data_IF_759317926669
#
_entry.id   IF_759317926669
#
_cell.length_a   1.000
_cell.length_b   1.000
_cell.length_c   1.000
_cell.angle_alpha   90.00
_cell.angle_beta   90.00
_cell.angle_gamma   90.00
#
_symmetry.space_group_name_H-M   'P 1'
#
loop_
_entity.id
_entity.type
_entity.pdbx_description
1 polymer ?
#
# COMPACT_ATOMS: atom_id res chain seq x y z
N UNK A 1 -4.74 -16.06 8.14
CA UNK A 1 -5.67 -16.56 7.39
C UNK A 1 -6.72 -15.34 6.75
N UNK A 2 -6.33 -14.61 5.75
CA UNK A 2 -7.26 -13.56 5.44
C UNK A 2 -8.50 -13.73 4.64
N UNK A 3 -9.52 -13.73 5.84
CA UNK A 3 -11.17 -14.21 5.21
C UNK A 3 -11.75 -12.53 4.72
N UNK A 4 -11.42 -12.78 3.14
CA UNK A 4 -12.37 -11.48 2.60
C UNK A 4 -12.16 -10.60 2.03
N UNK A 5 -10.79 -9.89 1.69
CA UNK A 5 -10.30 -8.96 0.66
C UNK A 5 -8.98 -9.75 -0.05
N UNK A 6 -9.75 -9.72 -1.58
CA UNK A 6 -8.46 -9.68 -2.45
C UNK A 6 -7.30 -8.60 -2.63
N UNK A 7 -6.01 -9.04 -2.83
CA UNK A 7 -4.87 -8.06 -2.81
C UNK A 7 -5.94 -7.12 -4.01
N UNK A 8 -5.86 -7.64 -5.42
CA UNK A 8 -6.80 -6.69 -6.15
C UNK A 8 -7.40 -5.82 -5.89
N UNK A 9 -8.34 -5.35 -4.75
CA UNK A 9 -8.91 -4.80 -4.01
C UNK A 9 -8.00 -3.51 -3.48
N UNK A 10 -7.14 -3.68 -2.82
CA UNK A 10 -6.44 -2.73 -2.00
C UNK A 10 -5.22 -1.89 -3.47
N UNK A 11 -5.20 -3.13 -4.71
CA UNK A 11 -4.40 -2.84 -5.12
C UNK A 11 -5.08 -1.47 -6.14
N UNK A 12 -6.01 -1.54 -6.48
CA UNK A 12 -7.33 -0.61 -7.19
C UNK A 12 -7.28 0.21 -6.39
N UNK A 13 -7.50 0.46 -4.91
CA UNK A 13 -7.62 1.46 -4.28
C UNK A 13 -6.15 2.38 -4.09
N UNK A 14 -5.36 2.21 -4.07
CA UNK A 14 -4.02 2.54 -4.08
C UNK A 14 -3.85 3.16 -5.22
N UNK A 15 -4.08 2.73 -6.46
CA UNK A 15 -4.06 3.04 -8.06
C UNK A 15 -4.86 4.24 -8.34
N UNK A 16 -5.82 4.37 -7.71
CA UNK A 16 -7.04 5.87 -7.44
C UNK A 16 -6.07 6.68 -6.27
N UNK A 17 -5.48 6.64 -5.10
CA UNK A 17 -5.27 7.39 -3.74
C UNK A 17 -3.61 7.77 -4.08
N UNK A 18 -3.06 6.64 -4.37
CA UNK A 18 -1.52 6.69 -4.50
C UNK A 18 -0.86 7.22 -5.60
N UNK A 19 -1.12 6.04 -7.04
CA UNK A 19 -0.54 6.58 -8.04
C UNK A 19 -1.14 7.55 -8.74
N UNK A 20 -2.07 7.88 -7.99
CA UNK A 20 -2.77 9.60 -9.10
C UNK A 20 -1.55 10.61 -8.27
N UNK A 21 -1.12 10.60 -7.40
CA UNK A 21 -0.23 11.87 -6.68
C UNK A 21 1.30 11.22 -6.41
N UNK A 22 1.51 10.00 -7.41
CA UNK A 22 3.13 9.97 -7.29
C UNK A 22 3.89 10.12 -9.08
N UNK A 23 5.11 10.98 -8.24
CA UNK A 23 5.45 11.52 -9.71
C UNK A 23 5.80 10.61 -10.52
N UNK A 24 6.33 9.03 -10.30
CA UNK A 24 6.63 8.71 -11.26
C UNK A 24 5.70 8.08 -12.36
N UNK A 25 4.32 8.11 -11.92
CA UNK A 25 3.15 7.74 -13.15
C UNK A 25 2.22 9.46 -13.47
N UNK A 26 2.51 9.47 -14.98
CA UNK A 26 1.57 10.53 -15.27
C UNK A 26 0.64 10.38 -15.43
N UNK A 27 -0.45 11.30 -14.98
CA UNK A 27 -1.98 11.48 -14.88
C UNK A 27 -2.16 10.37 -16.22
N UNK A 28 -3.50 9.76 -16.11
CA UNK A 28 -4.08 8.75 -16.74
C UNK A 28 -3.04 7.70 -17.39
N UNK A 29 -2.32 7.35 -16.70
CA UNK A 29 -0.39 6.40 -17.54
C UNK A 29 -0.99 5.42 -16.59
N UNK A 30 -0.58 4.03 -17.64
CA UNK A 30 -0.36 3.06 -17.02
C UNK A 30 -0.11 2.54 -15.47
N UNK A 31 -0.33 1.04 -15.20
CA UNK A 31 0.40 0.62 -14.20
C UNK A 31 2.05 0.96 -14.44
N UNK A 32 2.56 0.85 -13.17
CA UNK A 32 4.22 0.96 -13.49
C UNK A 32 5.25 -0.26 -14.26
N UNK A 33 4.70 -1.19 -13.28
CA UNK A 33 5.39 -2.62 -14.52
C UNK A 33 5.44 -2.61 -16.02
N UNK A 34 4.53 -2.25 -16.29
CA UNK A 34 4.11 -2.29 -18.05
C UNK A 34 5.22 -1.39 -18.73
N UNK A 35 5.58 -0.10 -17.38
CA UNK A 35 6.60 0.97 -18.40
C UNK A 35 7.87 0.54 -18.21
N UNK A 36 8.63 -0.70 -17.71
CA UNK A 36 9.47 -1.67 -16.68
C UNK A 36 10.02 -0.88 -15.43
N UNK A 37 9.27 -0.23 -14.84
CA UNK A 37 9.86 0.79 -13.39
C UNK A 37 9.01 -0.55 -12.23
N UNK A 38 10.22 -0.60 -11.75
CA UNK A 38 10.40 -1.36 -10.53
C UNK A 38 9.70 -0.24 -9.47
N UNK A 39 8.46 -0.43 -8.89
CA UNK A 39 6.99 -0.06 -8.42
C UNK A 39 7.37 -0.67 -7.21
N UNK A 40 7.81 0.36 -5.97
CA UNK A 40 7.72 -0.17 -4.87
C UNK A 40 6.34 -0.65 -4.31
N UNK A 41 5.37 -0.33 -4.84
CA UNK A 41 3.78 -0.82 -4.45
C UNK A 41 3.40 -2.32 -4.84
N UNK A 42 3.83 -2.25 -6.21
CA UNK A 42 3.09 -3.54 -6.79
C UNK A 42 4.02 -4.61 -6.24
N UNK A 43 5.64 -4.45 -6.68
CA UNK A 43 6.67 -5.23 -5.99
C UNK A 43 6.20 -5.86 -4.50
N UNK A 44 5.93 -5.04 -3.46
CA UNK A 44 5.49 -5.32 -1.73
C UNK A 44 3.78 -5.13 -1.62
N UNK A 45 2.98 -5.43 -2.73
CA UNK A 45 1.79 -5.15 -1.82
C UNK A 45 1.48 -6.40 -1.13
N UNK A 46 1.81 -7.22 -1.03
CA UNK A 46 1.67 -7.99 -0.09
C UNK A 46 2.32 -7.43 1.44
N UNK A 47 3.13 -7.18 1.72
CA UNK A 47 4.11 -7.16 2.64
C UNK A 47 4.07 -5.70 2.98
N UNK A 48 3.56 -5.11 2.95
CA UNK A 48 2.54 -3.56 2.54
C UNK A 48 1.37 -3.32 3.59
N UNK A 49 0.30 -3.82 3.04
CA UNK A 49 -0.61 -4.88 3.30
C UNK A 49 -0.67 -5.32 4.53
N UNK A 50 0.40 -6.26 4.94
CA UNK A 50 1.08 -6.55 6.27
C UNK A 50 0.89 -6.05 6.97
N UNK A 51 2.53 -5.07 6.30
CA UNK A 51 3.13 -4.20 7.44
C UNK A 51 1.88 -3.37 8.29
N UNK A 52 0.44 -2.80 7.29
CA UNK A 52 -0.02 -2.25 7.73
C UNK A 52 -1.59 -2.75 8.87
N UNK A 53 -1.89 -4.18 8.65
CA UNK A 53 -2.14 -4.92 9.35
C UNK A 53 -1.97 -5.44 10.68
N UNK A 54 -0.17 -5.17 11.37
CA UNK A 54 0.41 -5.40 11.68
C UNK A 54 0.39 -4.32 13.07
N UNK A 55 -0.10 -2.91 12.52
CA UNK A 55 -0.18 -1.93 13.25
C UNK A 55 -1.37 -1.16 13.12
N UNK A 56 -1.37 -0.97 14.81
CA UNK A 56 -3.07 -0.03 15.05
C UNK A 56 -2.67 1.35 15.78
N UNK A 57 -2.66 2.33 14.97
CA UNK A 57 -2.13 3.70 16.11
C UNK A 57 -2.54 4.88 15.09
N UNK A 58 -3.28 5.97 16.19
CA UNK A 58 -4.09 7.31 15.69
C UNK A 58 -2.49 8.13 14.83
N UNK A 59 -0.82 7.80 15.04
CA UNK A 59 -0.17 8.38 14.31
C UNK A 59 0.87 7.38 13.75
N UNK A 60 1.09 8.13 12.84
CA UNK A 60 1.56 7.51 11.22
C UNK A 60 3.26 7.52 11.50
N UNK A 61 4.06 7.43 12.87
CA UNK A 61 5.41 6.93 13.25
C UNK A 61 5.66 5.44 13.13
N UNK A 62 4.64 4.66 13.93
CA UNK A 62 4.71 3.30 13.67
C UNK A 62 4.31 2.86 12.85
N UNK A 63 3.40 3.21 11.78
CA UNK A 63 3.48 2.70 10.59
C UNK A 63 4.81 3.02 9.29
N UNK A 64 5.48 3.96 9.92
CA UNK A 64 6.65 4.36 9.22
C UNK A 64 7.84 3.11 9.70
N UNK A 65 8.21 3.60 10.84
CA UNK A 65 8.87 2.23 11.37
C UNK A 65 8.80 0.77 11.05
N UNK A 66 7.58 0.52 10.88
CA UNK A 66 6.96 -0.86 10.40
C UNK A 66 7.24 -1.18 8.67
N UNK A 67 6.92 0.08 8.22
CA UNK A 67 7.28 -0.09 6.41
C UNK A 67 8.76 0.11 6.26
N UNK A 68 9.45 0.71 7.43
CA UNK A 68 10.70 0.49 7.18
C UNK A 68 11.42 -0.64 7.55
N UNK A 69 11.39 -1.12 8.53
CA UNK A 69 11.85 -2.57 9.00
C UNK A 69 10.84 -3.90 8.53
N UNK A 70 9.97 -3.87 7.35
CA UNK A 70 9.22 -5.06 6.99
C UNK A 70 9.03 -5.10 5.84
N UNK A 71 8.76 -3.71 4.52
CA UNK A 71 9.23 -3.67 3.17
C UNK A 71 10.21 -3.23 2.95
N UNK A 72 10.93 -1.92 3.73
CA UNK A 72 12.63 -1.15 3.27
C UNK A 72 13.25 -2.65 3.60
N UNK A 73 13.29 -3.14 4.39
CA UNK A 73 14.80 -4.03 5.11
C UNK A 73 15.32 -5.00 3.92
N UNK A 74 14.29 -5.24 3.10
CA UNK A 74 14.60 -6.40 2.04
C UNK A 74 15.05 -5.51 0.28
N UNK A 75 14.44 -4.47 0.20
CA UNK A 75 14.60 -3.54 -0.41
C UNK A 75 15.83 -3.88 -1.42
N UNK A 76 16.07 -4.07 -2.50
CA UNK A 76 17.40 -4.00 -3.12
C UNK A 76 17.95 -2.65 -4.00
N UNK A 77 17.13 -1.94 -3.39
CA UNK A 77 17.10 -0.06 -3.68
C UNK A 77 17.76 0.70 -2.46
N UNK A 78 17.56 0.06 -1.09
CA UNK A 78 18.16 0.84 -0.17
C UNK A 78 19.83 1.08 -0.21
N UNK A 79 20.78 0.50 -0.60
CA UNK A 79 21.44 0.88 -0.68
C UNK A 79 22.23 1.92 -2.12
N UNK A 80 21.07 2.16 -2.66
CA UNK A 80 20.95 3.42 -3.83
C UNK A 80 20.89 4.43 -3.51
N UNK A 81 21.28 5.45 -4.54
CA UNK A 81 20.56 6.60 -4.98
C UNK A 81 18.79 6.73 -5.63
N UNK A 82 18.53 5.28 -5.45
CA UNK A 82 16.86 5.14 -5.46
C UNK A 82 16.05 5.25 -4.70
N UNK A 83 16.49 5.82 -3.28
CA UNK A 83 16.08 5.68 -1.97
C UNK A 83 16.52 6.56 -1.51
N UNK A 84 15.47 7.36 -0.80
CA UNK A 84 13.71 7.16 -0.55
C UNK A 84 12.95 7.11 -2.04
N UNK A 85 12.46 6.08 -1.86
CA UNK A 85 11.46 5.87 -2.99
C UNK A 85 10.36 6.87 -3.59
N UNK A 86 9.37 7.22 -4.56
CA UNK A 86 8.13 7.99 -4.22
C UNK A 86 6.92 7.24 -3.06
N UNK A 87 7.07 5.83 -3.21
CA UNK A 87 6.67 5.46 -1.87
C UNK A 87 6.72 5.70 -0.16
N UNK A 88 7.61 5.95 -0.02
CA UNK A 88 8.01 6.85 1.45
C UNK A 88 7.34 7.55 1.48
N UNK A 89 7.63 8.51 0.29
CA UNK A 89 6.71 9.98 0.54
C UNK A 89 5.25 9.43 0.66
N UNK A 90 4.91 8.57 0.01
CA UNK A 90 3.59 8.70 -0.20
C UNK A 90 3.06 7.67 1.18
N UNK A 91 3.76 7.01 1.76
CA UNK A 91 3.37 5.83 2.81
C UNK A 91 1.86 6.74 3.31
N UNK A 92 1.74 7.44 3.82
CA UNK A 92 0.29 7.93 4.72
C UNK A 92 -0.97 7.56 3.57
N UNK A 93 -0.78 7.91 2.32
CA UNK A 93 -1.96 7.82 1.47
C UNK A 93 -1.66 6.38 0.87
N UNK A 94 -1.01 5.56 1.15
CA UNK A 94 -0.82 3.54 0.64
C UNK A 94 -1.53 3.22 2.24
N UNK A 95 -1.53 3.80 3.31
CA UNK A 95 -1.65 3.80 4.94
C UNK A 95 -3.38 3.64 4.85
N UNK A 96 -3.65 5.09 4.27
CA UNK A 96 -5.18 5.35 4.27
C UNK A 96 -6.24 4.44 3.03
N UNK A 97 -5.42 4.43 2.31
CA UNK A 97 -6.00 3.43 1.12
C UNK A 97 -6.06 2.14 1.54
N UNK A 98 -5.01 1.15 2.51
CA UNK A 98 -5.61 0.12 2.77
C UNK A 98 -6.33 0.28 3.83
N UNK A 99 -6.53 0.98 4.62
CA UNK A 99 -7.57 0.78 5.73
C UNK A 99 -8.96 1.34 5.10
N UNK A 100 -8.92 2.31 3.96
CA UNK A 100 -10.46 1.87 3.57
C UNK A 100 -11.03 0.99 2.91
N UNK A 101 -10.25 -0.04 2.50
CA UNK A 101 -10.67 -1.11 2.26
C UNK A 101 -10.86 -2.12 2.80
N UNK A 102 -9.78 -1.86 4.03
CA UNK A 102 -10.66 -2.96 5.22
C UNK A 102 -11.63 -2.49 6.07
N UNK A 103 -12.12 -1.19 5.84
CA UNK A 103 -13.03 -0.81 6.57
C UNK A 103 -14.90 -1.10 5.54
N UNK A 104 -14.62 -0.99 4.28
CA UNK A 104 -15.48 -1.90 3.74
C UNK A 104 -15.63 -3.05 3.41
N UNK A 105 -14.65 -3.69 3.77
CA UNK A 105 -14.54 -5.04 3.89
C UNK A 105 -15.49 -5.74 5.23
N UNK A 106 -15.23 -4.78 6.10
CA UNK A 106 -15.90 -4.95 7.91
C UNK A 106 -17.60 -4.79 7.45
N UNK A 107 -17.38 -3.44 6.98
CA UNK A 107 -18.79 -3.05 7.19
C UNK A 107 -19.53 -4.29 5.86
N UNK A 108 -19.02 -4.71 4.61
CA UNK A 108 -19.52 -5.37 4.24
C UNK A 108 -19.98 -7.54 4.77
N UNK A 109 -18.66 -7.28 5.74
CA UNK A 109 -19.01 -8.53 6.49
C UNK A 109 -20.01 -8.51 7.47
N UNK A 110 -20.21 -7.35 8.02
CA UNK A 110 -21.35 -7.39 9.04
C UNK A 110 -22.56 -6.96 8.32
N UNK A 111 -22.79 -6.33 6.99
CA UNK A 111 -24.43 -6.40 7.00
C UNK A 111 -25.01 -8.05 6.36
N UNK A 112 -23.65 -8.79 5.62
CA UNK A 112 -24.45 -9.79 5.25
C UNK A 112 -24.33 -10.79 6.32
N UNK A 113 -23.83 -10.83 7.77
CA UNK A 113 -24.33 -11.23 9.02
C UNK A 113 -25.51 -10.88 9.61
N UNK A 114 -26.39 -10.15 9.29
CA UNK A 114 -27.48 -9.68 9.21
C UNK A 114 -28.99 -10.11 8.46
N UNK A 115 -28.65 -10.77 7.88
CA UNK A 115 -29.30 -10.93 6.23
C UNK A 115 -29.48 -12.83 6.34
#
# INVERSE_FOLDING_TARGET
MYEGTDLEDYMAEIRERVCSRCIERPPGGPPCEPLGKRCGVEVNLRELVEAVHLEHSNWMGPYIERFHEGVCAHCVNRPTSQCPCALDYLLLLAVEAIEAVDERGGKTAMQRAET
#
